data_IF_893917491121
#
_entry.id   IF_893917491121
#
_cell.length_a   1.000
_cell.length_b   1.000
_cell.length_c   1.000
_cell.angle_alpha   90.00
_cell.angle_beta   90.00
_cell.angle_gamma   90.00
#
_symmetry.space_group_name_H-M   'P 1'
#
loop_
_entity.id
_entity.type
_entity.pdbx_description
1 polymer ?
#
# COMPACT_ATOMS: atom_id res chain seq x y z
N UNK A 1 -0.58 37.36 27.11
CA UNK A 1 -1.44 36.44 26.65
C UNK A 1 -0.92 34.96 25.85
N UNK A 2 -0.07 35.27 24.88
CA UNK A 2 0.43 34.05 23.58
C UNK A 2 1.87 33.50 24.38
N UNK A 3 2.21 33.86 25.48
CA UNK A 3 3.83 33.49 25.47
C UNK A 3 4.64 33.53 24.70
N UNK A 4 4.73 34.54 23.70
CA UNK A 4 5.55 35.12 22.29
C UNK A 4 5.81 36.49 22.84
N UNK A 5 6.87 36.95 22.26
CA UNK A 5 6.98 38.83 22.06
C UNK A 5 6.67 39.07 20.95
N UNK A 6 5.88 40.08 21.09
CA UNK A 6 5.28 40.98 20.08
C UNK A 6 6.37 41.54 18.94
N UNK A 7 7.80 42.12 19.84
CA UNK A 7 8.96 42.14 19.15
C UNK A 7 9.83 41.07 18.72
N UNK A 8 11.09 40.78 17.79
CA UNK A 8 12.16 39.75 17.59
C UNK A 8 12.74 39.80 18.94
N UNK A 9 12.52 40.11 20.35
CA UNK A 9 13.48 40.31 21.41
C UNK A 9 13.47 39.35 22.07
N UNK A 10 14.87 38.98 22.91
CA UNK A 10 14.44 37.84 23.34
C UNK A 10 13.88 37.94 24.99
N UNK A 11 13.69 36.70 25.22
CA UNK A 11 12.22 36.82 26.91
C UNK A 11 13.15 37.30 27.75
N UNK A 12 14.93 36.95 27.90
CA UNK A 12 15.31 37.25 29.29
C UNK A 12 15.77 39.12 28.97
N UNK A 13 15.81 39.48 28.04
CA UNK A 13 16.04 40.89 27.72
C UNK A 13 14.75 41.87 28.28
N UNK A 14 13.73 41.15 28.88
CA UNK A 14 12.24 41.33 29.29
C UNK A 14 12.42 41.77 30.86
N UNK A 15 12.99 40.94 31.08
CA UNK A 15 13.72 41.12 32.77
C UNK A 15 14.76 42.03 33.28
N UNK A 16 14.20 42.47 34.35
CA UNK A 16 15.02 43.90 34.77
C UNK A 16 16.46 43.56 34.80
N UNK A 17 17.32 44.34 34.29
CA UNK A 17 18.98 44.36 34.11
C UNK A 17 19.68 44.08 35.58
N UNK A 18 19.39 44.76 36.37
CA UNK A 18 19.76 45.13 37.60
C UNK A 18 19.67 43.70 38.97
N UNK A 19 18.32 43.46 38.89
CA UNK A 19 18.18 42.36 39.83
C UNK A 19 18.00 40.53 38.95
N UNK A 20 17.54 40.91 37.53
CA UNK A 20 16.74 40.01 37.07
C UNK A 20 16.16 38.91 37.29
N UNK A 21 14.92 39.34 38.60
CA UNK A 21 14.11 38.87 39.03
C UNK A 21 12.36 39.71 39.20
N UNK A 22 11.30 39.14 39.41
CA UNK A 22 10.34 39.60 39.43
C UNK A 22 9.42 40.42 38.23
N UNK A 23 9.95 39.68 37.15
CA UNK A 23 9.20 39.94 35.90
C UNK A 23 7.90 39.48 36.16
N UNK A 24 6.75 40.26 36.28
CA UNK A 24 5.01 39.67 36.23
C UNK A 24 4.21 40.71 35.48
N UNK A 25 3.63 40.20 34.50
CA UNK A 25 2.82 40.34 33.76
C UNK A 25 1.26 40.28 34.20
N UNK A 26 0.35 41.07 34.75
CA UNK A 26 -1.51 40.57 34.59
C UNK A 26 -2.10 41.37 33.83
N UNK A 27 -3.07 40.72 33.18
CA UNK A 27 -3.98 41.48 32.80
C UNK A 27 -5.53 40.92 32.77
N UNK A 28 -6.59 41.78 32.99
CA UNK A 28 -7.63 41.65 33.43
C UNK A 28 -8.41 41.97 31.85
N UNK A 29 -9.50 41.20 32.10
CA UNK A 29 -10.21 41.75 30.58
C UNK A 29 -11.66 41.09 30.75
N UNK A 30 -12.71 41.31 30.22
CA UNK A 30 -14.17 40.74 30.05
C UNK A 30 -14.47 39.92 28.66
N UNK A 31 -15.42 38.77 28.44
CA UNK A 31 -15.69 38.30 27.44
C UNK A 31 -17.12 37.48 27.92
N UNK A 32 -17.76 38.16 27.20
CA UNK A 32 -19.39 38.29 27.59
C UNK A 32 -19.71 38.38 29.18
N UNK A 33 -20.16 37.08 29.87
CA UNK A 33 -20.30 37.86 31.22
C UNK A 33 -18.75 37.33 32.21
N UNK A 34 -18.37 36.92 31.56
CA UNK A 34 -16.68 36.11 32.40
C UNK A 34 -15.82 36.93 32.08
N UNK A 35 -15.51 37.03 33.38
CA UNK A 35 -14.59 37.94 34.01
C UNK A 35 -13.34 37.20 34.11
N UNK A 36 -11.81 37.46 33.18
CA UNK A 36 -10.62 36.68 33.38
C UNK A 36 -9.97 37.55 33.61
N UNK A 37 -8.59 36.98 34.24
CA UNK A 37 -7.61 37.38 34.31
C UNK A 37 -6.36 36.76 33.86
N UNK A 38 -5.30 36.78 33.52
CA UNK A 38 -4.33 36.01 33.17
C UNK A 38 -3.27 36.54 33.85
N UNK A 39 -2.45 36.17 34.85
CA UNK A 39 -1.18 36.11 35.13
C UNK A 39 0.24 35.50 35.00
N UNK A 40 1.17 36.33 34.62
CA UNK A 40 2.44 35.81 33.67
C UNK A 40 3.47 35.87 34.43
N UNK A 41 4.75 35.38 34.67
CA UNK A 41 6.02 35.62 35.29
C UNK A 41 7.29 34.83 34.26
N UNK A 42 8.13 35.67 33.93
CA UNK A 42 9.36 35.13 33.29
C UNK A 42 10.29 34.51 34.55
N UNK A 43 10.54 34.77 35.43
CA UNK A 43 11.02 34.55 36.55
C UNK A 43 10.45 35.09 38.07
N UNK A 44 9.98 34.30 38.85
CA UNK A 44 9.80 32.89 38.50
C UNK A 44 9.05 32.70 37.29
N UNK A 45 8.57 31.68 36.63
CA UNK A 45 8.03 31.06 35.71
C UNK A 45 6.44 30.74 35.90
N UNK A 46 5.79 32.01 36.09
CA UNK A 46 4.14 31.77 36.97
C UNK A 46 3.03 31.75 35.41
N UNK A 47 2.32 31.21 35.41
CA UNK A 47 1.58 31.24 34.53
C UNK A 47 -0.20 30.69 35.08
N UNK A 48 -0.57 31.41 35.83
CA UNK A 48 -2.07 31.46 35.89
C UNK A 48 -3.28 32.36 35.27
N UNK A 49 -4.75 31.35 35.12
CA UNK A 49 -5.37 31.85 34.82
C UNK A 49 -6.78 32.31 35.77
N UNK A 50 -7.51 32.91 35.92
CA UNK A 50 -8.60 33.29 36.51
C UNK A 50 -9.68 33.03 36.06
N UNK A 51 -10.62 32.85 36.21
CA UNK A 51 -12.55 32.91 35.70
C UNK A 51 -13.27 32.88 36.85
N UNK A 52 -13.74 34.39 37.18
CA UNK A 52 -14.97 35.19 38.09
C UNK A 52 -14.38 35.00 39.15
N UNK A 53 -12.95 34.62 39.56
CA UNK A 53 -12.06 35.00 40.71
C UNK A 53 -12.04 33.57 41.04
N UNK A 54 -12.00 32.19 40.19
CA UNK A 54 -11.77 31.23 40.31
C UNK A 54 -10.56 31.01 39.86
N UNK A 55 -9.62 30.36 40.52
CA UNK A 55 -8.16 30.00 39.24
C UNK A 55 -8.68 28.34 38.39
N UNK A 56 -8.74 28.82 37.93
CA UNK A 56 -8.85 27.78 36.58
C UNK A 56 -7.71 26.71 37.06
N UNK A 57 -8.08 25.07 37.12
CA UNK A 57 -6.75 24.16 37.73
C UNK A 57 -5.70 23.76 36.48
N UNK A 58 -4.54 24.13 37.15
CA UNK A 58 -3.41 24.08 36.91
C UNK A 58 -2.57 22.70 36.46
N UNK A 59 -3.03 21.47 36.75
CA UNK A 59 -3.06 19.76 36.57
C UNK A 59 -2.31 19.93 35.16
N UNK A 60 -2.67 20.51 34.35
CA UNK A 60 -1.71 20.03 33.13
C UNK A 60 -0.53 21.20 32.32
N UNK A 61 0.32 20.66 31.48
CA UNK A 61 1.24 21.11 31.27
C UNK A 61 1.05 22.49 30.67
N UNK A 62 1.92 23.57 30.80
CA UNK A 62 1.97 24.87 30.82
C UNK A 62 1.35 25.20 28.84
N UNK A 63 1.96 23.94 27.81
CA UNK A 63 1.17 24.09 26.36
C UNK A 63 -0.01 23.98 26.46
N UNK A 64 -0.86 22.92 27.13
CA UNK A 64 -1.85 22.68 27.16
C UNK A 64 -2.89 24.06 27.87
N UNK A 65 -2.70 24.28 28.97
CA UNK A 65 -2.63 25.73 29.50
C UNK A 65 -3.02 27.07 28.16
N UNK A 66 -2.05 26.59 27.87
CA UNK A 66 -1.46 27.95 26.62
C UNK A 66 -2.37 28.04 25.32
N UNK A 67 -2.82 26.62 25.14
CA UNK A 67 -4.31 26.17 24.11
C UNK A 67 -5.30 26.15 24.42
N UNK A 68 -6.06 25.86 26.07
CA UNK A 68 -6.96 26.33 26.43
C UNK A 68 -7.06 27.94 26.65
N UNK A 69 -6.40 28.67 27.17
CA UNK A 69 -6.43 30.32 26.96
C UNK A 69 -6.86 30.69 25.18
N UNK A 70 -5.92 30.06 24.17
CA UNK A 70 -6.19 30.75 23.01
C UNK A 70 -7.37 29.79 22.24
N UNK A 71 -7.47 29.09 22.75
CA UNK A 71 -8.86 28.22 21.40
C UNK A 71 -9.96 28.26 21.93
N UNK A 72 -10.52 28.04 23.58
CA UNK A 72 -11.48 28.39 24.63
C UNK A 72 -11.39 29.47 24.95
N UNK A 73 -10.95 30.60 25.40
CA UNK A 73 -11.74 32.07 26.10
C UNK A 73 -10.97 32.80 24.80
N UNK A 74 -10.24 33.14 24.29
CA UNK A 74 -9.39 33.97 23.16
C UNK A 74 -10.49 34.08 21.78
N UNK A 75 -10.54 32.37 21.74
CA UNK A 75 -10.67 32.42 19.74
C UNK A 75 -9.88 32.56 18.74
N UNK A 76 -8.67 33.04 19.03
CA UNK A 76 -7.80 33.63 18.48
C UNK A 76 -6.73 33.23 18.21
N UNK A 77 -5.90 33.05 17.65
CA UNK A 77 -4.05 32.90 17.29
C UNK A 77 -3.68 34.18 17.66
N UNK A 78 -2.54 33.76 17.92
CA UNK A 78 -1.47 35.31 18.00
C UNK A 78 -0.98 35.67 16.88
N UNK A 79 -1.14 35.21 16.05
CA UNK A 79 -0.57 35.77 14.37
C UNK A 79 -2.13 36.64 14.10
N UNK A 80 -3.26 36.31 14.54
CA UNK A 80 -4.49 36.80 14.06
C UNK A 80 -4.72 38.30 15.27
N UNK A 81 -4.13 37.58 16.41
CA UNK A 81 -4.72 38.53 16.88
C UNK A 81 -3.51 39.51 17.18
N UNK A 82 -2.23 39.55 17.17
CA UNK A 82 -1.30 40.75 16.68
C UNK A 82 -1.73 41.67 15.44
N UNK A 83 -2.82 40.97 14.35
CA UNK A 83 -2.94 41.58 12.90
C UNK A 83 -3.98 42.29 13.19
N UNK A 84 -5.26 41.74 13.93
CA UNK A 84 -6.61 42.48 14.37
C UNK A 84 -6.29 43.09 14.98
N UNK A 85 -5.84 42.82 16.47
CA UNK A 85 -6.28 43.84 17.95
C UNK A 85 -5.24 44.49 17.78
N UNK A 86 -4.10 44.68 17.74
CA UNK A 86 -3.25 45.48 17.95
C UNK A 86 -2.45 46.26 17.00
N UNK A 87 -3.23 47.18 16.73
CA UNK A 87 -2.96 48.61 15.67
C UNK A 87 -1.93 49.52 15.97
N UNK A 88 -0.43 48.92 15.92
CA UNK A 88 0.30 49.23 16.24
C UNK A 88 1.65 50.15 14.95
N UNK A 89 2.63 50.98 15.07
CA UNK A 89 3.12 51.45 13.83
C UNK A 89 4.43 50.87 13.18
N UNK A 90 5.24 50.10 14.49
CA UNK A 90 6.31 50.02 14.09
C UNK A 90 6.45 48.74 13.42
N UNK A 91 5.18 47.90 13.45
CA UNK A 91 5.74 46.20 13.05
C UNK A 91 4.74 45.78 11.93
N UNK A 92 3.05 46.95 12.27
CA UNK A 92 2.01 46.16 11.22
C UNK A 92 2.23 46.05 10.11
N UNK A 93 1.63 44.87 9.95
CA UNK A 93 1.58 44.48 8.21
C UNK A 93 0.13 44.26 8.01
N UNK A 94 -0.55 45.51 7.40
CA UNK A 94 -1.97 45.01 7.03
C UNK A 94 -2.60 43.78 6.21
N UNK A 95 -3.66 43.31 6.69
CA UNK A 95 -4.33 42.40 6.42
C UNK A 95 -4.49 41.74 5.09
N UNK A 96 -4.45 43.13 4.29
CA UNK A 96 -4.12 42.94 2.69
C UNK A 96 -3.27 42.76 1.88
N UNK A 97 -1.96 43.06 3.06
CA UNK A 97 -0.96 42.47 2.20
C UNK A 97 -0.16 41.34 2.67
N UNK A 98 -0.72 40.88 3.57
CA UNK A 98 -0.68 39.45 3.87
C UNK A 98 -0.64 38.01 2.47
N UNK A 99 0.51 37.03 2.56
CA UNK A 99 0.15 35.95 1.60
C UNK A 99 -0.99 35.33 1.82
N UNK A 100 -1.67 35.56 0.47
CA UNK A 100 -3.08 34.66 0.38
C UNK A 100 -3.98 33.15 1.15
N UNK A 101 -2.61 32.59 1.40
CA UNK A 101 -2.39 31.76 2.40
C UNK A 101 -3.05 32.39 4.02
N UNK A 102 -2.03 32.85 4.19
CA UNK A 102 -2.19 33.38 6.04
C UNK A 102 -3.57 34.27 6.10
N UNK A 103 -4.06 35.13 5.36
CA UNK A 103 -5.20 35.78 4.70
C UNK A 103 -6.32 34.74 5.07
N UNK A 104 -6.72 33.36 4.37
CA UNK A 104 -7.24 32.70 4.52
C UNK A 104 -7.16 32.01 5.76
N UNK A 105 -6.20 31.48 6.31
CA UNK A 105 -6.20 31.38 7.78
C UNK A 105 -7.03 32.50 8.74
N UNK A 106 -6.11 33.47 8.64
CA UNK A 106 -7.25 34.82 9.38
C UNK A 106 -8.63 34.50 9.30
N UNK A 107 -9.03 34.44 8.03
CA UNK A 107 -10.52 34.25 8.10
C UNK A 107 -11.20 33.51 8.20
N UNK A 108 -10.64 32.82 7.79
CA UNK A 108 -11.41 30.88 8.54
C UNK A 108 -11.32 31.12 10.45
N UNK A 109 -10.42 31.78 11.17
CA UNK A 109 -10.39 31.69 12.34
C UNK A 109 -11.57 32.68 13.02
N UNK A 110 -11.38 34.21 12.00
CA UNK A 110 -12.28 35.34 12.63
C UNK A 110 -13.59 34.50 12.39
N UNK A 111 -14.11 33.88 11.31
CA UNK A 111 -15.42 33.38 10.85
C UNK A 111 -15.89 31.96 11.29
N UNK A 112 -14.70 31.76 12.37
CA UNK A 112 -14.75 30.14 12.86
C UNK A 112 -15.34 29.10 12.10
N UNK A 113 -14.89 28.79 10.88
CA UNK A 113 -14.94 28.08 9.91
C UNK A 113 -13.66 27.49 9.53
N UNK A 114 -13.33 26.65 10.42
CA UNK A 114 -11.53 25.82 10.17
C UNK A 114 -12.10 24.22 9.68
N UNK A 115 -13.69 24.30 9.19
CA UNK A 115 -14.05 22.65 8.19
C UNK A 115 -13.63 22.96 6.96
N UNK A 116 -13.08 23.75 6.29
CA UNK A 116 -12.91 23.97 5.04
C UNK A 116 -10.90 23.44 4.99
N UNK A 117 -10.45 23.62 5.94
CA UNK A 117 -9.16 23.79 6.21
C UNK A 117 -9.09 22.13 6.06
N UNK A 118 -10.08 21.38 7.67
CA UNK A 118 -9.73 19.63 7.99
C UNK A 118 -10.17 19.33 6.69
N UNK A 119 -11.12 19.76 5.86
CA UNK A 119 -11.66 19.18 4.72
C UNK A 119 -10.48 18.64 3.34
N UNK A 120 -9.90 19.59 3.69
CA UNK A 120 -8.60 20.11 2.03
C UNK A 120 -7.63 18.98 2.82
N UNK A 121 -6.93 18.84 4.18
CA UNK A 121 -6.02 18.32 4.58
C UNK A 121 -6.76 16.51 4.49
N UNK A 122 -8.08 16.05 5.00
CA UNK A 122 -8.38 14.67 4.78
C UNK A 122 -8.33 14.80 2.87
N UNK A 123 -8.90 15.61 2.06
CA UNK A 123 -8.48 15.31 0.69
C UNK A 123 -7.55 15.03 0.34
N UNK A 124 -6.43 15.82 0.71
CA UNK A 124 -5.30 15.45 0.57
C UNK A 124 -4.50 13.98 0.94
N UNK A 125 -5.07 13.61 2.19
CA UNK A 125 -4.40 12.37 2.69
C UNK A 125 -5.51 10.89 1.95
N UNK A 126 -6.43 11.34 1.62
CA UNK A 126 -7.53 10.16 0.60
C UNK A 126 -6.82 10.37 -0.82
N UNK A 127 -6.56 11.52 -1.72
CA UNK A 127 -5.36 11.71 -2.78
C UNK A 127 -4.55 10.82 -2.61
N UNK A 128 -3.25 10.95 -1.70
CA UNK A 128 -2.13 10.28 -1.44
C UNK A 128 -2.70 8.72 -0.97
N UNK A 129 -3.17 8.49 -0.70
CA UNK A 129 -4.05 6.80 -0.57
C UNK A 129 -4.64 6.29 -1.62
N UNK A 130 -5.28 6.67 -2.40
CA UNK A 130 -5.33 6.19 -3.92
C UNK A 130 -4.36 6.34 -4.45
N UNK A 131 -3.52 7.00 -4.53
CA UNK A 131 -2.52 6.83 -5.83
C UNK A 131 -1.42 5.91 -4.63
N UNK A 132 -1.69 5.43 -3.84
CA UNK A 132 -0.30 4.73 -3.29
C UNK A 132 -1.43 2.73 -3.61
N UNK A 133 -2.43 2.95 -3.54
CA UNK A 133 -3.65 1.90 -4.21
C UNK A 133 -3.48 1.17 -5.54
N UNK A 134 -3.58 2.70 -6.41
CA UNK A 134 -3.16 2.26 -7.96
C UNK A 134 -2.20 1.83 -7.97
N UNK A 135 -1.19 1.99 -7.48
CA UNK A 135 0.39 1.51 -7.87
C UNK A 135 0.88 0.29 -6.93
N UNK A 136 -0.01 -0.20 -5.80
CA UNK A 136 -0.05 -1.25 -5.41
C UNK A 136 -1.02 -2.56 -6.30
N UNK A 137 -2.02 -1.58 -6.78
CA UNK A 137 -2.92 -2.93 -7.95
C UNK A 137 -2.26 -2.91 -9.23
N UNK A 138 -1.26 -1.57 -9.66
CA UNK A 138 -0.44 -2.64 -10.89
C UNK A 138 0.15 -2.94 -10.65
N UNK A 139 1.48 -3.14 -9.71
CA UNK A 139 1.88 -4.12 -9.53
C UNK A 139 1.73 -5.74 -9.42
N UNK A 140 0.53 -5.68 -8.89
CA UNK A 140 -0.07 -7.13 -8.44
C UNK A 140 -0.60 -7.53 -9.62
N UNK A 141 -1.02 -6.90 -10.60
CA UNK A 141 -1.48 -6.96 -12.02
C UNK A 141 0.08 -7.24 -12.78
N UNK A 142 0.58 -6.63 -12.67
CA UNK A 142 1.88 -7.31 -13.48
C UNK A 142 2.32 -8.49 -13.08
N UNK A 143 2.58 -8.77 -11.60
CA UNK A 143 3.00 -9.82 -10.59
C UNK A 143 2.02 -10.63 -11.32
N UNK A 144 1.00 -10.59 -11.57
CA UNK A 144 -0.26 -11.96 -12.21
C UNK A 144 -0.51 -12.11 -13.24
N UNK A 145 0.03 -11.36 -14.06
CA UNK A 145 0.31 -11.52 -15.51
C UNK A 145 1.75 -11.92 -15.79
N UNK A 146 2.92 -11.70 -15.13
CA UNK A 146 3.88 -12.80 -15.21
C UNK A 146 3.43 -14.48 -15.50
N UNK A 147 2.71 -14.39 -13.82
CA UNK A 147 2.61 -15.83 -13.84
C UNK A 147 1.70 -16.45 -14.37
N UNK A 148 0.42 -15.86 -14.99
CA UNK A 148 -0.40 -16.44 -16.46
C UNK A 148 0.39 -16.76 -17.27
N UNK A 149 1.69 -16.00 -17.66
CA UNK A 149 2.62 -16.10 -18.91
C UNK A 149 3.46 -17.41 -18.83
N UNK A 150 4.00 -17.46 -17.36
CA UNK A 150 4.84 -19.04 -16.99
C UNK A 150 4.01 -19.75 -17.26
N UNK A 151 2.42 -20.31 -16.82
CA UNK A 151 1.67 -20.94 -16.59
C UNK A 151 1.77 -21.67 -17.88
N UNK A 152 1.08 -20.39 -19.06
CA UNK A 152 0.94 -20.74 -20.44
C UNK A 152 2.23 -21.32 -21.01
N UNK A 153 3.49 -20.81 -20.69
CA UNK A 153 4.63 -21.96 -21.33
C UNK A 153 4.92 -23.14 -20.62
N UNK A 154 4.47 -23.17 -19.72
CA UNK A 154 4.30 -24.51 -18.91
C UNK A 154 3.61 -25.63 -19.47
N UNK A 155 2.51 -25.09 -20.18
CA UNK A 155 1.51 -25.65 -20.70
C UNK A 155 2.11 -26.24 -21.73
N UNK A 156 2.06 -25.30 -22.63
CA UNK A 156 2.55 -25.72 -23.90
C UNK A 156 3.94 -26.75 -23.96
N UNK A 157 5.15 -26.34 -23.40
CA UNK A 157 6.17 -27.22 -23.17
C UNK A 157 5.44 -29.00 -22.76
N UNK A 158 4.79 -28.76 -21.74
CA UNK A 158 4.00 -30.42 -21.47
C UNK A 158 3.20 -30.72 -22.79
N UNK A 159 2.72 -30.10 -23.87
CA UNK A 159 1.86 -30.77 -24.29
C UNK A 159 2.95 -30.57 -25.71
N UNK A 160 3.91 -30.05 -26.12
CA UNK A 160 4.94 -30.30 -26.67
C UNK A 160 5.94 -31.92 -26.37
N UNK A 161 5.99 -31.84 -25.19
CA UNK A 161 6.27 -33.16 -25.07
C UNK A 161 5.41 -34.57 -25.17
N UNK A 162 4.27 -34.21 -24.56
CA UNK A 162 3.00 -34.87 -25.01
C UNK A 162 3.30 -35.51 -26.31
N UNK A 163 3.43 -34.38 -27.29
CA UNK A 163 3.39 -35.31 -28.52
C UNK A 163 4.18 -35.00 -29.58
N UNK A 164 5.15 -35.89 -28.57
CA UNK A 164 6.86 -35.88 -29.17
C UNK A 164 7.05 -37.39 -28.56
N UNK A 165 6.12 -37.96 -27.47
CA UNK A 165 6.39 -38.73 -26.57
C UNK A 165 5.71 -39.50 -27.57
N UNK A 166 4.28 -39.06 -27.96
CA UNK A 166 2.57 -39.90 -28.78
C UNK A 166 3.59 -40.08 -29.90
N UNK A 167 3.84 -39.54 -30.38
CA UNK A 167 4.81 -39.78 -31.99
C UNK A 167 5.90 -40.79 -32.01
N UNK A 168 6.75 -40.70 -30.75
CA UNK A 168 7.87 -41.68 -30.81
C UNK A 168 6.88 -43.20 -30.35
N UNK A 169 5.89 -43.34 -29.75
CA UNK A 169 5.15 -44.43 -29.85
C UNK A 169 4.32 -44.68 -30.73
N UNK A 170 3.82 -44.16 -31.57
CA UNK A 170 3.17 -44.73 -32.63
C UNK A 170 3.63 -45.10 -33.32
N UNK A 171 4.99 -44.64 -33.85
CA UNK A 171 6.40 -45.00 -34.90
C UNK A 171 7.09 -46.75 -33.97
N UNK A 172 6.96 -46.78 -32.65
CA UNK A 172 7.48 -48.05 -32.01
C UNK A 172 6.47 -48.80 -32.65
N UNK A 173 4.64 -48.45 -32.72
CA UNK A 173 4.12 -49.63 -32.92
C UNK A 173 4.02 -49.78 -34.19
N UNK A 174 3.96 -48.90 -35.04
CA UNK A 174 3.63 -49.37 -36.40
C UNK A 174 5.22 -50.40 -36.43
N UNK A 175 6.47 -49.81 -36.01
CA UNK A 175 7.61 -50.72 -36.55
C UNK A 175 7.16 -52.26 -35.86
N UNK A 176 6.49 -52.38 -34.75
CA UNK A 176 6.31 -53.53 -34.18
C UNK A 176 4.67 -54.53 -34.97
N UNK A 177 3.66 -53.70 -35.65
CA UNK A 177 3.50 -54.39 -36.49
C UNK A 177 3.50 -54.88 -38.11
N UNK A 178 4.62 -54.00 -38.35
CA UNK A 178 5.37 -54.51 -39.86
C UNK A 178 6.15 -55.69 -39.17
N UNK A 179 7.08 -55.80 -38.27
CA UNK A 179 7.60 -57.49 -37.55
C UNK A 179 6.69 -58.25 -37.42
N UNK A 180 5.60 -57.97 -36.74
CA UNK A 180 4.32 -58.99 -36.64
C UNK A 180 3.75 -59.83 -37.49
N UNK A 181 3.83 -58.29 -39.07
CA UNK A 181 3.55 -58.89 -40.06
C UNK A 181 4.37 -59.77 -40.96
N UNK A 182 5.43 -59.29 -40.62
CA UNK A 182 6.87 -59.82 -41.62
C UNK A 182 6.67 -61.74 -40.82
N UNK A 183 6.71 -62.39 -39.42
CA UNK A 183 6.89 -63.10 -38.91
C UNK A 183 5.07 -64.13 -39.28
N UNK A 184 4.20 -63.16 -39.31
CA UNK A 184 2.95 -64.05 -39.79
C UNK A 184 3.01 -64.47 -40.98
N UNK A 185 3.53 -63.85 -42.19
CA UNK A 185 4.05 -63.96 -43.71
C UNK A 185 4.92 -65.29 -43.59
N UNK A 186 5.72 -65.12 -42.85
CA UNK A 186 6.76 -66.25 -42.26
C UNK A 186 6.19 -67.79 -41.81
N UNK A 187 5.64 -67.42 -41.16
CA UNK A 187 5.05 -68.91 -40.72
C UNK A 187 3.93 -69.58 -41.67
N UNK A 188 3.13 -68.14 -42.47
CA UNK A 188 2.31 -68.93 -42.86
C UNK A 188 2.84 -69.74 -44.01
N UNK A 189 4.29 -69.09 -44.84
CA UNK A 189 4.91 -70.24 -45.69
C UNK A 189 5.74 -71.13 -45.25
N UNK A 190 6.04 -71.30 -44.23
CA UNK A 190 6.55 -72.20 -43.15
C UNK A 190 5.36 -73.33 -43.33
N UNK A 191 4.33 -73.06 -42.60
CA UNK A 191 2.88 -73.86 -42.67
C UNK A 191 2.37 -74.73 -44.15
N UNK A 192 2.44 -73.89 -45.19
CA UNK A 192 2.37 -74.33 -46.40
C UNK A 192 3.24 -75.21 -46.92
N UNK A 193 4.79 -75.19 -46.71
CA UNK A 193 6.34 -75.90 -47.29
C UNK A 193 5.86 -77.33 -46.25
N UNK A 194 5.42 -77.26 -44.90
CA UNK A 194 5.56 -78.39 -44.50
C UNK A 194 3.99 -78.92 -45.06
N UNK A 195 3.27 -78.20 -45.32
CA UNK A 195 2.01 -79.41 -46.05
C UNK A 195 2.15 -79.95 -47.03
N UNK A 196 2.97 -78.89 -48.22
CA UNK A 196 3.27 -79.76 -49.29
C UNK A 196 4.64 -80.82 -48.91
N UNK A 197 5.71 -81.20 -47.72
CA UNK A 197 6.48 -82.22 -47.96
C UNK A 197 5.72 -83.30 -47.44
N UNK A 198 4.36 -82.61 -46.16
CA UNK A 198 3.65 -83.64 -45.84
C UNK A 198 2.95 -84.69 -46.71
N UNK A 199 2.65 -83.83 -48.29
CA UNK A 199 1.62 -84.57 -49.22
C UNK A 199 3.07 -85.69 -50.09
N UNK A 200 4.07 -84.80 -50.15
CA UNK A 200 5.27 -86.02 -50.75
C UNK A 200 5.44 -86.63 -49.81
N UNK A 201 5.44 -87.16 -48.82
CA UNK A 201 5.90 -88.37 -47.60
C UNK A 201 4.84 -88.95 -47.87
N UNK A 202 3.06 -88.44 -48.25
CA UNK A 202 1.89 -89.16 -48.49
C UNK A 202 2.39 -90.38 -49.83
N UNK A 203 2.74 -89.68 -50.69
CA UNK A 203 2.75 -90.59 -52.10
C UNK A 203 4.26 -91.59 -51.70
N UNK A 204 5.55 -90.93 -51.29
CA UNK A 204 5.95 -92.41 -51.01
C UNK A 204 6.08 -93.31 -50.30
N UNK A 205 4.83 -93.34 -48.88
CA UNK A 205 4.13 -94.42 -48.06
C UNK A 205 2.94 -95.21 -49.30
N UNK A 206 2.34 -94.75 -50.27
CA UNK A 206 1.29 -95.32 -51.10
C UNK A 206 2.51 -96.24 -51.81
N UNK A 207 3.48 -95.45 -52.62
CA UNK A 207 4.71 -96.25 -53.57
C UNK A 207 5.27 -97.01 -52.92
N UNK A 208 5.52 -97.09 -51.70
CA UNK A 208 6.22 -98.24 -50.83
C UNK A 208 5.20 -99.28 -50.50
N UNK A 209 3.92 -99.09 -50.72
CA UNK A 209 2.48 -100.12 -50.31
C UNK A 209 2.61 -100.67 -51.50
N UNK A 210 2.17 -100.39 -52.27
CA UNK A 210 2.29 -100.95 -54.39
C UNK A 210 3.68 -101.50 -54.46
N UNK A 211 5.10 -100.82 -54.58
CA UNK A 211 6.34 -101.29 -54.28
C UNK A 211 6.38 -103.29 -53.25
N UNK A 212 5.57 -103.33 -52.04
CA UNK A 212 5.76 -104.47 -51.35
C UNK A 212 4.65 -104.98 -51.77
N UNK A 213 3.64 -104.84 -52.72
CA UNK A 213 2.75 -105.79 -53.02
C UNK A 213 3.04 -106.33 -54.74
N UNK A 214 4.08 -105.72 -55.22
CA UNK A 214 5.00 -106.31 -56.24
C UNK A 214 5.82 -107.11 -56.11
N UNK A 215 6.49 -107.38 -54.75
CA UNK A 215 7.36 -108.28 -53.96
C UNK A 215 6.92 -109.87 -53.60
N UNK A 216 5.70 -110.09 -53.54
CA UNK A 216 5.04 -111.15 -53.56
C UNK A 216 4.13 -111.66 -54.88
#
# INVERSE_FOLDING_TARGET
MFGKPFRSINKPQLVNSVNNVNSVVEVEFEIGTKKVKVVRGIKPNIFEIYINGKMYNQDANQRDYQKYLEQQILKLNWRSFTQVVILGSSTFVPFMQLRARHRREVVEEILDIQIFSLMNMLLKQKLRSIAEDTRNIDYQYDLTTEKITLQEKYIDEVKQNKDKLMKEKTALISGNEEEVFKKQSDITFHHNNNKELLLSIQDSTKVNKDFSRLKD
#
